data_IF_391913153912
#
_entry.id   IF_391913153912
#
_cell.length_a   1.000
_cell.length_b   1.000
_cell.length_c   1.000
_cell.angle_alpha   90.00
_cell.angle_beta   90.00
_cell.angle_gamma   90.00
#
_symmetry.space_group_name_H-M   'P 1'
#
loop_
_entity.id
_entity.type
_entity.pdbx_description
1 polymer ?
#
# COMPACT_ATOMS: atom_id res chain seq x y z
N UNK A 1 14.35 -13.20 -33.00
CA UNK A 1 13.79 -14.39 -32.15
C UNK A 1 12.60 -14.05 -31.42
N UNK A 2 12.19 -13.10 -30.75
CA UNK A 2 11.09 -12.66 -29.82
C UNK A 2 9.58 -12.66 -30.57
N UNK A 3 9.30 -12.80 -31.81
CA UNK A 3 8.48 -13.00 -32.95
C UNK A 3 7.70 -14.32 -32.78
N UNK A 4 8.28 -14.82 -32.21
CA UNK A 4 7.69 -16.49 -31.93
C UNK A 4 7.03 -17.08 -30.98
N UNK A 5 7.16 -16.37 -29.90
CA UNK A 5 6.59 -16.28 -28.50
C UNK A 5 5.04 -16.07 -28.00
N UNK A 6 4.83 -14.70 -29.46
CA UNK A 6 3.36 -14.35 -29.49
C UNK A 6 3.08 -14.21 -30.48
N UNK A 7 1.43 -14.98 -31.23
CA UNK A 7 1.17 -14.75 -32.62
C UNK A 7 0.93 -13.00 -32.53
N UNK A 8 1.41 -12.93 -34.13
CA UNK A 8 1.46 -11.41 -34.74
C UNK A 8 2.27 -10.40 -34.08
N UNK A 9 3.34 -10.96 -33.62
CA UNK A 9 4.03 -9.85 -33.37
C UNK A 9 3.95 -8.69 -32.14
N UNK A 10 2.79 -8.58 -31.43
CA UNK A 10 2.44 -7.92 -30.72
C UNK A 10 3.64 -7.42 -29.45
N UNK A 11 4.36 -8.53 -28.69
CA UNK A 11 5.59 -7.74 -27.98
C UNK A 11 6.63 -7.44 -28.82
N UNK A 12 6.94 -7.49 -30.02
CA UNK A 12 7.78 -6.54 -30.40
C UNK A 12 7.29 -5.49 -30.75
N UNK A 13 6.27 -5.65 -31.70
CA UNK A 13 5.33 -3.90 -31.46
C UNK A 13 5.60 -3.49 -30.30
N UNK A 14 4.96 -3.80 -29.23
CA UNK A 14 5.04 -3.14 -27.60
C UNK A 14 6.34 -2.55 -27.28
N UNK A 15 7.47 -3.61 -27.61
CA UNK A 15 9.06 -2.90 -27.10
C UNK A 15 9.48 -1.77 -27.80
N UNK A 16 8.82 -1.74 -29.60
CA UNK A 16 9.29 -1.07 -30.26
C UNK A 16 8.41 0.40 -29.98
N UNK A 17 7.27 -0.08 -30.28
CA UNK A 17 6.24 1.56 -29.25
C UNK A 17 6.73 2.33 -28.02
N UNK A 18 7.32 1.09 -26.91
CA UNK A 18 7.85 1.48 -25.25
C UNK A 18 9.42 2.19 -25.78
N UNK A 19 10.14 1.54 -27.20
CA UNK A 19 11.34 1.77 -26.80
C UNK A 19 10.91 3.57 -28.05
N UNK A 20 10.29 3.56 -28.51
CA UNK A 20 9.99 4.82 -29.90
C UNK A 20 9.32 5.98 -29.11
N UNK A 21 9.17 5.91 -27.70
CA UNK A 21 8.51 7.04 -27.12
C UNK A 21 9.63 8.25 -27.21
N UNK A 22 9.24 9.37 -27.84
CA UNK A 22 10.60 9.95 -28.24
C UNK A 22 10.44 11.00 -26.39
N UNK A 23 12.35 10.98 -26.55
CA UNK A 23 12.54 11.58 -25.42
C UNK A 23 11.51 12.63 -24.60
N UNK A 24 11.54 14.05 -25.66
CA UNK A 24 10.55 14.74 -25.18
C UNK A 24 9.13 14.17 -24.79
N UNK A 25 9.02 12.97 -24.63
CA UNK A 25 7.68 12.69 -23.65
C UNK A 25 7.88 12.22 -22.35
N UNK A 26 9.81 12.14 -22.25
CA UNK A 26 10.00 12.27 -20.82
C UNK A 26 10.30 13.56 -19.88
N UNK A 27 10.65 14.30 -21.10
CA UNK A 27 10.87 15.99 -20.46
C UNK A 27 8.98 16.48 -20.65
N UNK A 28 8.36 16.59 -21.02
CA UNK A 28 7.42 17.56 -21.02
C UNK A 28 6.39 17.39 -19.74
N UNK A 29 6.55 16.29 -19.36
CA UNK A 29 5.97 16.17 -18.11
C UNK A 29 6.59 16.71 -16.96
N UNK A 30 7.92 16.69 -17.25
CA UNK A 30 8.79 17.05 -15.66
C UNK A 30 8.74 19.16 -16.04
N UNK A 31 8.82 19.21 -14.48
CA UNK A 31 9.13 20.75 -14.55
C UNK A 31 8.40 21.86 -14.79
N UNK A 32 6.76 21.18 -14.70
CA UNK A 32 6.02 22.36 -15.08
C UNK A 32 5.47 22.54 -13.59
N UNK A 33 5.46 23.75 -13.07
CA UNK A 33 5.23 24.78 -11.79
C UNK A 33 3.66 24.82 -12.28
N UNK A 34 2.91 24.18 -11.47
CA UNK A 34 1.68 23.99 -11.74
C UNK A 34 1.06 25.02 -10.57
N UNK A 35 1.49 25.26 -9.54
CA UNK A 35 1.21 26.37 -8.31
C UNK A 35 1.39 27.48 -9.51
N UNK A 36 1.74 28.14 -10.15
CA UNK A 36 2.08 28.67 -10.85
C UNK A 36 1.00 29.00 -12.06
N UNK A 37 0.56 28.02 -12.59
CA UNK A 37 -0.59 28.21 -13.58
C UNK A 37 -1.93 27.30 -12.94
N UNK A 38 -1.96 27.20 -11.96
CA UNK A 38 -3.59 26.90 -10.94
C UNK A 38 -4.34 28.52 -11.30
N UNK A 39 -5.36 28.72 -11.76
CA UNK A 39 -6.40 29.65 -11.16
C UNK A 39 -6.67 29.93 -10.11
N UNK A 40 -6.45 28.67 -8.87
CA UNK A 40 -6.60 28.66 -7.71
C UNK A 40 -5.38 28.72 -6.73
N UNK A 41 -4.59 29.02 -7.31
CA UNK A 41 -2.94 29.12 -6.51
C UNK A 41 -3.41 29.69 -5.05
N UNK A 42 -2.82 28.11 -4.60
CA UNK A 42 -3.09 28.10 -2.87
C UNK A 42 -4.74 27.58 -2.47
N UNK A 43 -5.50 27.85 -3.31
CA UNK A 43 -6.69 26.87 -2.74
C UNK A 43 -7.49 25.94 -3.79
N UNK A 44 -7.49 24.82 -3.52
CA UNK A 44 -8.21 23.47 -4.26
C UNK A 44 -9.53 23.77 -4.49
N UNK A 45 -10.19 24.58 -3.61
CA UNK A 45 -11.78 24.48 -4.32
C UNK A 45 -12.22 25.40 -5.26
N UNK A 46 -10.94 26.68 -5.37
CA UNK A 46 -11.25 27.31 -6.99
C UNK A 46 -11.00 26.44 -7.90
N UNK A 47 -9.96 25.71 -7.85
CA UNK A 47 -9.52 24.61 -9.32
C UNK A 47 -10.80 23.85 -9.41
N UNK A 48 -11.25 22.73 -8.34
CA UNK A 48 -12.27 21.68 -8.74
C UNK A 48 -13.41 22.13 -8.75
N UNK A 49 -13.90 23.45 -7.43
CA UNK A 49 -15.18 23.96 -7.60
C UNK A 49 -15.74 23.31 -5.99
N UNK A 50 -15.21 22.70 -5.59
CA UNK A 50 -15.44 21.77 -4.87
C UNK A 50 -15.06 21.82 -3.73
N UNK A 51 -15.31 21.87 -2.37
CA UNK A 51 -14.40 21.96 -0.78
C UNK A 51 -14.04 20.01 -0.80
N UNK A 52 -13.47 19.98 -0.31
CA UNK A 52 -12.76 18.38 0.10
C UNK A 52 -13.67 18.35 1.50
N UNK A 53 -14.03 17.00 1.80
CA UNK A 53 -14.35 16.52 2.74
C UNK A 53 -13.19 15.96 3.84
N UNK A 54 -11.77 15.06 3.16
CA UNK A 54 -10.83 15.24 3.58
C UNK A 54 -9.71 15.86 2.78
N UNK A 55 -8.54 16.32 3.69
CA UNK A 55 -7.35 16.79 2.61
C UNK A 55 -6.26 16.55 3.39
N UNK A 56 -5.46 16.10 3.00
CA UNK A 56 -3.66 15.54 3.53
C UNK A 56 -2.63 16.16 2.59
N UNK A 57 -1.92 16.89 3.09
CA UNK A 57 -0.80 17.97 2.74
C UNK A 57 0.70 16.81 3.09
N UNK A 58 1.34 16.48 1.76
CA UNK A 58 2.52 15.86 2.11
C UNK A 58 3.82 16.45 1.23
N UNK A 59 4.45 16.27 2.22
CA UNK A 59 6.15 17.38 1.86
C UNK A 59 7.09 16.22 2.14
N UNK A 60 8.20 16.52 1.42
CA UNK A 60 9.00 16.03 0.90
C UNK A 60 10.31 16.00 2.06
N UNK A 61 10.40 14.62 2.91
CA UNK A 61 12.22 14.92 3.29
C UNK A 61 12.91 13.65 3.25
N UNK A 62 14.08 14.56 3.28
CA UNK A 62 15.36 13.03 2.78
C UNK A 62 15.95 13.37 4.75
N UNK A 63 16.16 12.05 5.06
CA UNK A 63 16.85 12.22 6.38
C UNK A 63 17.30 10.31 6.78
N UNK A 64 18.46 10.79 7.41
CA UNK A 64 18.84 9.70 7.98
C UNK A 64 18.18 9.18 9.07
N UNK A 65 17.76 7.94 9.08
CA UNK A 65 17.10 7.00 10.16
C UNK A 65 18.03 5.66 10.76
N UNK A 66 17.81 5.78 12.17
CA UNK A 66 18.29 4.35 12.58
C UNK A 66 17.35 3.38 12.54
N UNK A 67 18.47 2.32 11.78
CA UNK A 67 17.68 0.45 11.86
C UNK A 67 17.83 -0.15 13.04
N UNK A 68 17.09 -1.13 13.07
CA UNK A 68 16.62 -2.28 14.27
C UNK A 68 18.10 -2.72 14.45
N UNK A 69 19.11 -2.65 13.65
CA UNK A 69 20.48 -3.41 13.54
C UNK A 69 21.30 -2.66 14.25
N UNK A 70 20.88 -1.35 14.43
CA UNK A 70 21.90 0.13 14.43
C UNK A 70 22.84 0.80 13.38
N UNK A 71 22.17 0.12 12.20
CA UNK A 71 22.71 0.86 10.87
C UNK A 71 22.31 2.18 10.90
N UNK A 72 22.50 2.58 10.28
CA UNK A 72 21.96 3.94 9.56
C UNK A 72 21.91 4.24 8.71
N UNK A 73 20.97 4.92 7.63
CA UNK A 73 20.60 4.82 6.20
C UNK A 73 19.75 5.94 5.97
N UNK A 74 20.32 6.68 4.89
CA UNK A 74 19.67 7.78 4.14
C UNK A 74 18.17 7.09 3.92
N UNK A 75 16.64 7.86 4.14
CA UNK A 75 15.65 7.49 3.77
C UNK A 75 14.91 8.95 3.02
N UNK A 76 14.33 8.41 2.17
CA UNK A 76 13.22 9.67 1.57
C UNK A 76 12.03 9.28 2.15
N UNK A 77 10.99 10.28 2.12
CA UNK A 77 9.64 9.60 2.73
C UNK A 77 8.73 10.98 2.47
N UNK A 78 7.12 10.45 2.57
CA UNK A 78 6.38 12.03 2.99
C UNK A 78 6.21 12.10 4.52
N UNK A 79 6.15 13.38 4.65
CA UNK A 79 5.69 13.71 5.82
C UNK A 79 4.47 14.87 5.77
N UNK A 80 3.51 14.55 6.81
CA UNK A 80 2.16 15.19 6.84
C UNK A 80 1.97 16.04 8.07
N UNK A 81 2.20 17.42 8.17
CA UNK A 81 1.99 17.93 9.30
C UNK A 81 2.63 17.63 10.55
N UNK A 82 2.55 17.25 11.75
CA UNK A 82 2.96 16.45 12.98
C UNK A 82 3.38 15.10 12.74
N UNK A 83 2.66 14.80 11.76
CA UNK A 83 3.24 13.15 11.90
C UNK A 83 4.38 12.37 12.01
N UNK A 84 5.61 13.73 11.91
CA UNK A 84 7.11 13.03 11.82
C UNK A 84 7.24 12.35 10.45
N UNK A 85 8.16 12.35 10.38
CA UNK A 85 9.68 11.64 9.40
C UNK A 85 9.95 10.00 9.58
N UNK A 86 8.62 9.64 9.45
CA UNK A 86 8.78 8.02 9.38
C UNK A 86 8.63 7.09 8.58
N UNK A 87 9.26 5.86 8.84
CA UNK A 87 9.26 4.88 7.61
C UNK A 87 8.43 3.81 8.06
N UNK A 88 7.14 3.39 7.40
CA UNK A 88 6.49 4.02 6.35
C UNK A 88 6.22 5.53 6.54
N UNK A 89 5.71 6.12 5.61
CA UNK A 89 5.04 7.23 5.22
C UNK A 89 3.93 7.48 6.07
N UNK A 90 2.88 8.83 6.36
CA UNK A 90 2.05 9.04 6.89
C UNK A 90 1.02 7.94 6.60
N UNK A 91 -0.06 7.20 7.42
CA UNK A 91 -1.23 6.71 6.77
C UNK A 91 -1.95 7.71 6.59
N UNK A 92 -2.63 7.60 5.02
CA UNK A 92 -3.80 8.30 4.56
C UNK A 92 -5.36 7.40 4.71
N UNK A 93 -5.95 8.06 5.17
CA UNK A 93 -7.20 7.31 5.55
C UNK A 93 -8.63 8.05 4.97
N UNK A 94 -9.59 7.97 4.41
CA UNK A 94 -10.24 8.30 3.54
C UNK A 94 -11.66 7.70 3.69
N UNK A 95 -12.76 7.76 3.20
CA UNK A 95 -14.28 7.63 3.40
C UNK A 95 -15.19 7.00 1.94
N UNK A 96 -15.64 6.20 1.56
CA UNK A 96 -16.29 6.26 0.16
C UNK A 96 -17.00 7.47 0.09
N UNK A 97 -16.67 8.22 -1.30
CA UNK A 97 -17.51 8.90 -1.44
C UNK A 97 -17.33 10.56 -1.16
N UNK A 98 -15.95 10.61 -0.17
CA UNK A 98 -15.90 11.61 -0.01
C UNK A 98 -14.57 12.28 -1.06
N UNK A 99 -14.88 13.34 -1.29
CA UNK A 99 -13.89 13.98 -2.06
C UNK A 99 -12.48 14.69 -1.04
N UNK A 100 -11.44 13.93 -2.05
CA UNK A 100 -10.30 13.90 -1.30
C UNK A 100 -9.37 14.68 -2.13
N UNK A 101 -8.49 15.88 -1.14
CA UNK A 101 -7.30 16.40 -1.79
C UNK A 101 -6.13 16.24 -1.36
N UNK A 102 -5.00 15.71 -2.09
CA UNK A 102 -3.97 15.25 -1.48
C UNK A 102 -3.31 16.18 -2.26
N UNK A 103 -2.99 17.25 -1.13
CA UNK A 103 -1.78 18.39 -2.30
C UNK A 103 -0.34 17.68 -1.57
N UNK A 104 1.04 17.66 -2.87
CA UNK A 104 2.17 17.27 -2.92
C UNK A 104 2.98 18.66 -2.75
N UNK A 105 4.12 18.88 -2.03
CA UNK A 105 4.79 20.35 -1.49
C UNK A 105 6.14 19.89 -1.71
N UNK A 106 6.55 19.27 -2.63
CA UNK A 106 8.07 18.42 -2.83
C UNK A 106 8.76 20.36 -2.36
N UNK A 107 9.49 20.64 -1.42
CA UNK A 107 10.40 21.47 -1.11
C UNK A 107 11.67 21.25 -1.89
N UNK A 108 12.07 20.52 -2.09
CA UNK A 108 13.07 19.56 -3.01
C UNK A 108 12.93 19.04 -3.72
N UNK A 109 13.55 19.05 -5.72
CA UNK A 109 13.22 18.76 -6.45
C UNK A 109 11.29 18.16 -7.09
N UNK A 110 12.29 17.42 -8.13
CA UNK A 110 10.96 16.74 -8.88
C UNK A 110 10.40 14.80 -8.09
N UNK A 111 8.59 15.27 -7.68
CA UNK A 111 8.19 14.43 -6.86
C UNK A 111 6.82 14.23 -7.41
N UNK A 112 6.17 13.24 -7.49
CA UNK A 112 4.90 13.02 -7.81
C UNK A 112 4.15 11.89 -6.58
N UNK A 113 2.84 12.01 -6.06
CA UNK A 113 2.11 11.49 -5.44
C UNK A 113 1.42 9.66 -6.19
N UNK A 114 1.32 9.40 -7.00
CA UNK A 114 0.25 8.02 -7.57
C UNK A 114 -0.15 7.09 -6.23
N UNK A 115 -1.53 7.34 -6.36
CA UNK A 115 -2.34 6.56 -5.35
C UNK A 115 -2.75 5.30 -5.78
N UNK A 116 -2.07 4.54 -5.69
CA UNK A 116 -2.10 3.32 -6.48
C UNK A 116 -3.35 2.37 -6.26
N UNK A 117 -3.71 2.10 -6.76
CA UNK A 117 -5.58 1.17 -6.86
C UNK A 117 -6.60 2.39 -6.47
N UNK A 118 -6.48 3.54 -6.07
CA UNK A 118 -7.60 4.18 -6.69
C UNK A 118 -8.54 4.81 -7.74
N UNK A 119 -7.14 4.63 -8.76
CA UNK A 119 -7.63 4.90 -10.31
C UNK A 119 -8.30 6.50 -10.49
N UNK A 120 -7.78 7.57 -10.17
CA UNK A 120 -7.99 8.87 -10.45
C UNK A 120 -8.40 8.89 -11.86
N UNK A 121 -8.88 9.57 -12.08
CA UNK A 121 -8.35 10.40 -13.67
C UNK A 121 -6.94 10.62 -14.15
N UNK A 122 -6.38 11.08 -14.72
CA UNK A 122 -4.92 10.62 -15.47
C UNK A 122 -4.08 12.30 -14.69
N UNK A 123 -4.70 13.19 -14.58
CA UNK A 123 -4.14 14.47 -13.69
C UNK A 123 -4.32 14.35 -12.20
N UNK A 124 -4.92 13.24 -11.84
CA UNK A 124 -4.61 13.27 -10.46
C UNK A 124 -4.60 11.68 -9.91
N UNK A 125 -3.95 11.38 -10.89
CA UNK A 125 -3.17 9.62 -10.85
C UNK A 125 -1.73 9.85 -10.05
N UNK A 126 -1.10 10.53 -10.76
CA UNK A 126 0.44 11.37 -10.21
C UNK A 126 1.61 10.34 -10.93
N UNK A 127 1.28 9.92 -11.54
CA UNK A 127 2.28 8.82 -12.82
C UNK A 127 2.59 9.73 -13.93
N UNK A 128 3.98 9.75 -14.07
CA UNK A 128 4.53 11.07 -14.82
C UNK A 128 4.59 10.96 -16.19
N UNK A 129 4.01 9.37 -17.02
CA UNK A 129 4.28 9.16 -18.07
C UNK A 129 2.97 9.85 -18.48
N UNK A 130 1.84 9.45 -18.07
CA UNK A 130 0.53 9.73 -18.37
C UNK A 130 -0.77 10.88 -17.39
N UNK A 131 0.72 12.12 -16.93
CA UNK A 131 0.29 13.20 -16.48
C UNK A 131 1.23 14.09 -16.87
N UNK A 132 2.32 14.32 -15.38
CA UNK A 132 3.19 15.27 -15.34
C UNK A 132 3.82 15.04 -13.77
N UNK A 133 5.19 15.55 -13.73
CA UNK A 133 6.00 15.51 -12.24
C UNK A 133 5.42 16.95 -12.00
N UNK A 134 5.74 16.89 -10.39
CA UNK A 134 5.34 18.00 -9.72
C UNK A 134 6.96 18.88 -9.20
N UNK A 135 6.83 19.80 -9.82
CA UNK A 135 8.21 21.11 -9.29
C UNK A 135 8.00 21.86 -8.33
N UNK A 136 7.06 22.57 -8.44
CA UNK A 136 5.94 22.73 -6.95
C UNK A 136 5.19 22.76 -6.34
N UNK A 137 4.01 22.90 -6.34
CA UNK A 137 3.43 22.10 -5.31
C UNK A 137 1.74 21.79 -6.56
N UNK A 138 1.23 20.47 -6.17
CA UNK A 138 0.08 20.35 -7.11
C UNK A 138 -0.94 19.54 -5.82
N UNK A 139 -2.21 19.96 -6.07
CA UNK A 139 -3.24 19.28 -5.68
C UNK A 139 -3.80 17.90 -6.10
N UNK A 140 -3.94 16.85 -5.64
CA UNK A 140 -4.80 15.90 -6.51
C UNK A 140 -6.47 15.75 -5.81
N UNK A 141 -7.05 15.70 -7.09
CA UNK A 141 -8.18 15.31 -6.26
C UNK A 141 -8.89 13.70 -6.73
N UNK A 142 -9.28 13.45 -5.94
CA UNK A 142 -9.89 11.53 -5.84
C UNK A 142 -11.72 11.65 -5.45
N UNK A 143 -12.37 11.03 -5.86
CA UNK A 143 -13.24 10.39 -4.74
C UNK A 143 -13.61 8.80 -4.65
N UNK A 144 -13.11 8.05 -3.97
CA UNK A 144 -13.60 6.69 -4.09
C UNK A 144 -14.80 6.26 -4.07
N UNK A 145 -14.99 5.47 -5.24
CA UNK A 145 -16.41 5.06 -5.41
C UNK A 145 -16.90 4.63 -3.97
N UNK A 146 -18.90 4.75 -4.46
CA UNK A 146 -19.37 4.37 -3.39
C UNK A 146 -20.21 3.05 -3.53
N UNK A 147 -19.59 2.10 -2.59
CA UNK A 147 -20.55 0.40 -2.85
C UNK A 147 -21.76 0.97 -2.79
N UNK A 148 -22.49 0.07 -3.80
CA UNK A 148 -24.13 0.04 -3.77
C UNK A 148 -24.78 -0.81 -2.93
N UNK A 149 -25.76 -0.58 -2.31
CA UNK A 149 -26.54 -2.16 -1.89
C UNK A 149 -26.31 -3.38 -2.59
N UNK A 150 -25.98 -4.81 -1.51
CA UNK A 150 -25.63 -5.73 -2.79
C UNK A 150 -24.65 -5.83 -4.15
N UNK A 151 -24.14 -4.90 -4.08
CA UNK A 151 -22.96 -4.76 -4.99
C UNK A 151 -21.91 -4.07 -4.36
N UNK A 152 -21.33 -4.90 -3.35
CA UNK A 152 -20.14 -4.34 -2.83
C UNK A 152 -18.69 -4.35 -3.67
N UNK A 153 -18.85 -4.75 -5.10
CA UNK A 153 -17.87 -4.59 -6.01
C UNK A 153 -17.50 -3.55 -6.70
N UNK A 154 -18.29 -2.34 -6.40
CA UNK A 154 -18.52 -1.10 -7.12
C UNK A 154 -17.68 -0.21 -6.41
N UNK A 155 -17.84 -0.42 -4.52
CA UNK A 155 -16.68 0.33 -3.87
C UNK A 155 -15.65 0.16 -3.86
N UNK A 156 -15.09 1.26 -3.42
CA UNK A 156 -13.48 1.52 -2.80
C UNK A 156 -12.84 0.70 -1.58
N UNK A 157 -13.53 0.47 -0.77
CA UNK A 157 -13.10 0.08 0.61
C UNK A 157 -12.58 -0.82 1.08
N UNK A 158 -11.08 -0.45 0.98
CA UNK A 158 -10.19 -1.68 1.45
C UNK A 158 -8.87 -0.87 1.53
N UNK A 159 -7.49 -1.58 1.03
CA UNK A 159 -6.14 -1.34 1.62
C UNK A 159 -5.24 -0.73 0.31
N UNK A 160 -5.00 0.28 0.30
CA UNK A 160 -4.15 0.65 -0.57
C UNK A 160 -3.09 1.18 -0.10
N UNK A 161 -2.46 2.18 -1.94
CA UNK A 161 -1.06 2.99 -0.43
C UNK A 161 -0.44 3.61 -1.53
N UNK A 162 -0.01 4.68 -1.65
CA UNK A 162 0.55 6.03 -2.31
C UNK A 162 2.08 5.81 -2.25
N UNK A 163 2.73 6.47 -3.20
CA UNK A 163 4.35 6.65 -3.90
C UNK A 163 4.46 7.25 -4.60
N UNK A 164 5.87 7.84 -4.57
CA UNK A 164 6.00 8.62 -5.37
C UNK A 164 6.37 7.95 -7.20
N UNK A 165 5.90 8.17 -8.23
CA UNK A 165 6.04 7.99 -9.49
C UNK A 165 7.38 8.50 -10.37
N UNK A 166 7.71 9.21 -9.85
CA UNK A 166 9.13 9.64 -10.30
C UNK A 166 10.00 8.43 -9.91
N UNK A 167 10.50 8.23 -11.02
CA UNK A 167 12.18 7.12 -10.76
C UNK A 167 11.75 6.39 -9.60
N UNK A 168 10.15 5.39 -9.83
CA UNK A 168 9.94 4.75 -9.31
C UNK A 168 10.53 3.72 -8.73
N UNK A 169 11.58 2.57 -9.36
CA UNK A 169 12.12 1.70 -8.54
C UNK A 169 12.90 2.55 -7.22
N UNK A 170 13.92 3.32 -7.86
CA UNK A 170 14.52 4.14 -6.78
C UNK A 170 13.62 5.08 -5.22
N UNK A 171 12.48 5.71 -5.59
CA UNK A 171 12.31 6.37 -4.98
C UNK A 171 11.69 5.66 -3.89
N UNK A 172 10.61 4.63 -4.43
CA UNK A 172 9.86 3.25 -3.50
C UNK A 172 11.31 2.85 -2.63
N UNK A 173 12.15 2.12 -3.22
CA UNK A 173 13.03 1.98 -2.50
C UNK A 173 13.68 2.64 -0.84
N UNK A 174 13.66 3.98 -1.83
CA UNK A 174 14.42 5.34 -0.38
C UNK A 174 13.23 5.44 0.48
N UNK A 175 12.02 4.61 0.34
CA UNK A 175 11.23 4.58 1.26
C UNK A 175 9.57 5.63 1.32
N UNK A 176 10.27 6.55 -0.37
CA UNK A 176 8.68 7.37 -0.64
C UNK A 176 7.26 6.53 -0.56
N UNK A 177 6.92 6.22 0.01
CA UNK A 177 5.24 4.93 0.21
C UNK A 177 4.68 5.12 1.53
N UNK A 178 3.45 5.20 1.30
CA UNK A 178 2.68 5.44 2.83
C UNK A 178 1.52 4.36 2.19
N UNK A 179 0.44 3.85 3.25
CA UNK A 179 -0.68 3.07 3.57
C UNK A 179 -1.35 4.21 3.09
N UNK A 180 -2.39 3.90 2.12
CA UNK A 180 -3.75 4.53 2.12
C UNK A 180 -5.08 4.02 2.31
N UNK A 181 -6.04 4.05 2.91
CA UNK A 181 -7.43 2.96 3.25
C UNK A 181 -8.64 3.90 3.34
N UNK A 182 -9.44 3.15 2.74
CA UNK A 182 -10.58 3.69 2.44
C UNK A 182 -11.51 2.30 3.14
N UNK A 183 -12.55 3.54 4.19
CA UNK A 183 -13.41 2.97 4.63
C UNK A 183 -14.57 2.78 4.00
N UNK A 184 -15.66 1.92 4.26
CA UNK A 184 -17.42 2.12 3.97
C UNK A 184 -17.62 3.29 4.75
N UNK A 185 -18.95 4.08 4.21
CA UNK A 185 -19.44 5.03 5.08
C UNK A 185 -20.26 4.74 6.01
N UNK A 186 -19.98 5.29 7.49
CA UNK A 186 -19.89 4.93 8.64
C UNK A 186 -21.76 4.07 8.78
N UNK A 187 -22.12 2.89 9.26
CA UNK A 187 -23.22 2.57 8.90
C UNK A 187 -23.95 3.11 10.17
N UNK A 188 -25.17 3.99 10.19
CA UNK A 188 -25.49 4.21 11.15
C UNK A 188 -26.22 3.33 12.40
N UNK A 189 -26.25 1.79 12.30
CA UNK A 189 -26.49 1.00 13.52
C UNK A 189 -25.71 0.13 13.55
N UNK A 190 -24.27 0.98 13.29
CA UNK A 190 -23.20 0.06 13.81
C UNK A 190 -22.44 1.47 14.19
N UNK A 191 -22.32 2.39 14.85
CA UNK A 191 -21.13 3.01 14.88
C UNK A 191 -20.36 2.67 15.37
N UNK A 192 -18.93 3.64 15.34
CA UNK A 192 -17.47 3.21 15.95
C UNK A 192 -17.67 3.59 17.29
N UNK A 193 -18.67 4.39 18.05
CA UNK A 193 -18.05 4.36 19.30
C UNK A 193 -18.58 2.38 20.15
N UNK A 194 -19.03 1.53 19.32
CA UNK A 194 -18.75 -0.04 19.54
C UNK A 194 -17.28 -0.41 19.70
N UNK A 195 -16.21 -0.16 18.92
CA UNK A 195 -14.75 -0.41 18.96
C UNK A 195 -14.75 -1.20 17.60
N UNK A 196 -15.61 -1.36 16.74
CA UNK A 196 -15.56 -2.15 15.75
C UNK A 196 -16.13 -1.20 14.20
N UNK A 197 -15.21 -1.92 13.15
CA UNK A 197 -15.44 -1.01 11.83
C UNK A 197 -16.03 -2.51 11.12
N UNK A 198 -16.40 -2.23 10.16
CA UNK A 198 -16.51 -2.90 8.70
C UNK A 198 -15.61 -2.56 7.81
N UNK A 199 -15.10 -3.56 6.74
CA UNK A 199 -14.10 -3.43 6.02
C UNK A 199 -14.77 -3.41 4.77
N UNK A 200 -15.69 -3.29 4.42
CA UNK A 200 -16.83 -3.25 3.01
C UNK A 200 -17.93 -2.68 3.47
N UNK A 201 -19.19 -2.00 2.92
CA UNK A 201 -19.91 -2.24 3.09
C UNK A 201 -20.56 -3.58 3.12
N UNK A 202 -21.40 -3.45 3.93
CA UNK A 202 -22.07 -5.50 4.69
C UNK A 202 -20.91 -6.40 4.73
N UNK A 203 -19.54 -6.06 4.60
CA UNK A 203 -18.31 -6.52 5.18
C UNK A 203 -18.45 -6.86 6.44
N UNK A 204 -17.19 -8.19 6.51
CA UNK A 204 -17.13 -8.06 8.11
C UNK A 204 -16.71 -7.41 9.02
N UNK A 205 -17.19 -7.43 10.51
CA UNK A 205 -16.66 -6.42 11.27
C UNK A 205 -15.50 -7.00 11.81
N UNK A 206 -14.41 -6.24 12.17
CA UNK A 206 -13.54 -6.23 13.04
C UNK A 206 -13.15 -4.97 13.98
N UNK A 207 -11.99 -5.68 14.65
CA UNK A 207 -12.08 -4.70 16.04
C UNK A 207 -10.92 -3.57 16.07
N UNK A 208 -10.98 -2.49 16.10
CA UNK A 208 -10.67 -0.82 15.76
C UNK A 208 -8.66 -1.74 16.63
N UNK A 209 -9.06 -1.56 17.52
CA UNK A 209 -8.17 -1.69 18.73
C UNK A 209 -7.12 -2.43 18.03
N UNK A 210 -7.32 -3.46 17.60
CA UNK A 210 -6.03 -4.33 17.13
C UNK A 210 -6.27 -4.35 15.59
N UNK A 211 -6.87 -3.60 14.70
CA UNK A 211 -6.65 -3.09 13.58
C UNK A 211 -4.71 -2.79 13.43
N UNK A 212 -4.37 -3.87 12.49
CA UNK A 212 -2.80 -3.79 12.13
C UNK A 212 -2.25 -3.56 11.05
N UNK A 213 -1.04 -2.76 10.80
CA UNK A 213 -0.94 -2.62 9.35
C UNK A 213 0.49 -3.59 9.20
N UNK A 214 0.68 -4.35 8.07
CA UNK A 214 1.96 -5.48 7.64
C UNK A 214 2.17 -4.68 6.45
N UNK A 215 3.59 -4.13 6.39
CA UNK A 215 4.50 -3.89 5.14
C UNK A 215 5.77 -4.93 5.30
N UNK A 216 5.96 -6.07 4.35
CA UNK A 216 7.10 -6.36 3.67
C UNK A 216 7.81 -5.34 3.16
N UNK A 217 9.55 -5.30 3.78
CA UNK A 217 10.10 -3.95 3.43
C UNK A 217 11.88 -4.85 2.94
N UNK A 218 12.72 -4.29 1.96
CA UNK A 218 13.69 -4.70 1.90
C UNK A 218 14.39 -3.47 1.97
N UNK A 219 15.67 -3.51 2.44
CA UNK A 219 16.58 -2.12 1.62
C UNK A 219 18.33 -2.73 1.10
N UNK A 220 18.64 -1.85 0.18
CA UNK A 220 19.94 -2.24 -0.31
C UNK A 220 20.46 -0.67 0.16
N UNK A 221 21.59 -1.02 0.50
CA UNK A 221 22.28 0.34 1.40
C UNK A 221 22.81 1.21 0.07
N UNK A 222 23.59 0.64 -1.07
CA UNK A 222 23.75 1.30 -2.28
C UNK A 222 22.99 1.94 -2.97
N UNK A 223 21.65 1.58 -3.19
CA UNK A 223 20.49 2.42 -3.26
C UNK A 223 20.49 3.77 -2.25
N UNK A 224 20.61 3.81 -1.29
CA UNK A 224 20.34 5.23 -0.41
C UNK A 224 21.16 6.04 -0.70
N UNK A 225 22.44 5.45 -0.89
CA UNK A 225 23.42 6.02 -1.74
C UNK A 225 23.65 7.18 -3.36
N UNK A 226 22.51 6.85 -3.72
CA UNK A 226 22.78 7.37 -4.90
C UNK A 226 21.81 8.57 -5.17
N UNK A 227 21.93 9.29 -6.17
CA UNK A 227 20.65 10.64 -6.22
C UNK A 227 19.93 10.67 -6.79
N UNK A 228 18.90 11.71 -6.67
CA UNK A 228 17.77 11.80 -7.21
C UNK A 228 17.26 11.04 -8.61
N UNK A 229 18.58 11.59 -9.47
CA UNK A 229 18.03 11.09 -10.89
C UNK A 229 18.60 9.81 -11.31
N UNK A 230 19.53 9.14 -10.54
CA UNK A 230 20.22 7.82 -10.62
C UNK A 230 19.66 6.98 -11.48
N UNK A 231 19.68 6.75 -12.87
CA UNK A 231 19.47 5.75 -13.90
C UNK A 231 18.70 6.15 -14.48
N UNK A 232 18.04 7.63 -14.72
CA UNK A 232 17.46 8.46 -15.39
C UNK A 232 17.82 8.91 -16.92
N UNK A 233 18.93 9.35 -16.84
CA UNK A 233 20.08 9.96 -17.71
C UNK A 233 21.00 8.64 -18.25
N UNK A 234 20.72 7.90 -18.14
CA UNK A 234 21.24 6.44 -19.01
C UNK A 234 22.33 5.93 -18.34
N UNK A 235 22.90 6.32 -17.12
CA UNK A 235 24.02 6.14 -16.53
C UNK A 235 23.49 4.95 -16.29
N UNK A 236 24.60 3.69 -15.96
CA UNK A 236 24.07 2.62 -14.95
C UNK A 236 24.10 2.62 -13.40
N UNK A 237 23.15 3.07 -13.28
CA UNK A 237 23.28 2.95 -11.45
C UNK A 237 23.00 1.80 -10.60
N UNK A 238 22.89 0.67 -11.80
CA UNK A 238 22.79 -0.79 -11.14
C UNK A 238 21.12 -1.11 -10.90
N UNK A 239 19.63 -0.43 -10.95
CA UNK A 239 18.71 -0.53 -10.50
C UNK A 239 17.90 -1.71 -11.02
N UNK A 240 18.14 -2.37 -12.24
CA UNK A 240 18.60 -4.23 -12.34
C UNK A 240 19.06 -4.77 -11.38
N UNK A 241 20.29 -4.63 -10.42
CA UNK A 241 20.93 -5.48 -9.88
C UNK A 241 20.33 -5.10 -8.23
N UNK A 242 19.27 -4.95 -7.48
CA UNK A 242 18.93 -5.22 -6.19
C UNK A 242 19.49 -5.93 -5.39
N UNK A 243 20.60 -5.29 -4.33
CA UNK A 243 20.76 -6.23 -3.27
C UNK A 243 20.28 -5.94 -1.99
N UNK A 244 19.43 -6.37 -1.54
CA UNK A 244 18.70 -6.15 0.23
C UNK A 244 19.93 -6.62 0.90
N UNK A 245 20.23 -6.01 2.06
CA UNK A 245 20.83 -6.52 3.37
C UNK A 245 19.47 -6.13 4.21
N UNK A 246 18.92 -5.49 4.47
CA UNK A 246 17.89 -5.03 5.70
C UNK A 246 16.80 -5.65 4.85
N UNK A 247 15.91 -6.33 6.04
CA UNK A 247 14.50 -7.02 5.76
C UNK A 247 13.96 -7.01 6.81
N UNK A 248 12.70 -6.44 6.34
CA UNK A 248 11.99 -5.62 7.96
C UNK A 248 9.96 -5.63 7.25
N UNK A 249 9.85 -6.08 8.71
CA UNK A 249 7.81 -5.69 8.78
C UNK A 249 7.78 -4.26 9.31
N UNK A 250 7.69 -3.61 8.22
CA UNK A 250 6.85 -2.18 8.40
C UNK A 250 5.51 -2.05 8.95
N UNK A 251 5.29 -1.34 10.05
CA UNK A 251 3.59 -1.26 10.65
C UNK A 251 3.64 -1.70 12.10
N UNK A 252 2.58 -2.14 12.39
CA UNK A 252 2.12 -2.03 13.70
C UNK A 252 0.38 -1.90 13.98
N UNK A 253 0.40 -2.16 15.15
CA UNK A 253 -1.04 -1.80 15.20
C UNK A 253 -1.68 -0.25 15.20
N UNK A 254 -2.72 0.36 14.49
CA UNK A 254 -2.80 1.10 13.93
C UNK A 254 -2.94 2.41 14.98
N UNK A 255 -3.88 1.91 15.99
CA UNK A 255 -3.81 3.13 17.03
C UNK A 255 -2.45 3.59 17.33
N UNK A 256 -1.98 2.53 17.66
CA UNK A 256 -0.82 2.92 18.42
C UNK A 256 0.43 3.16 18.11
N UNK A 257 0.40 3.67 16.29
CA UNK A 257 1.28 4.02 15.80
C UNK A 257 1.94 5.04 16.47
N UNK A 258 3.29 4.96 16.73
CA UNK A 258 4.39 6.23 17.08
C UNK A 258 4.11 6.78 16.36
N UNK A 259 4.47 8.52 16.79
CA UNK A 259 4.27 10.12 16.62
C UNK A 259 5.86 10.13 16.38
N UNK A 260 6.12 10.70 15.80
CA UNK A 260 7.62 11.48 15.54
C UNK A 260 8.53 10.59 14.46
N UNK A 261 9.94 10.91 14.11
CA UNK A 261 10.65 10.48 13.53
C UNK A 261 11.03 9.07 13.52
N UNK A 262 11.52 8.22 12.87
CA UNK A 262 12.13 6.51 13.29
C UNK A 262 11.26 5.21 12.35
N UNK A 263 11.61 4.59 12.31
CA UNK A 263 11.23 3.34 11.64
C UNK A 263 10.30 2.64 12.46
N UNK A 264 8.67 2.41 11.87
CA UNK A 264 7.84 2.02 12.59
C UNK A 264 7.94 0.35 12.14
N UNK A 265 8.32 -0.53 12.85
CA UNK A 265 8.47 -1.77 12.76
C UNK A 265 7.32 -2.78 13.64
N UNK A 266 6.67 -3.77 13.05
CA UNK A 266 6.09 -4.53 13.24
C UNK A 266 6.87 -6.00 14.25
N UNK A 267 6.50 -5.80 15.58
CA UNK A 267 7.57 -7.02 16.20
C UNK A 267 6.52 -7.76 16.97
N UNK A 268 5.71 -7.11 17.03
CA UNK A 268 4.54 -8.27 17.98
C UNK A 268 2.74 -7.71 17.36
N UNK A 269 1.52 -8.50 17.55
CA UNK A 269 0.65 -7.76 17.64
C UNK A 269 -0.53 -8.98 18.57
N UNK A 270 -1.47 -8.16 18.55
CA UNK A 270 -3.08 -9.02 19.01
C UNK A 270 -3.81 -9.74 18.48
N UNK A 271 -4.50 -10.48 18.74
CA UNK A 271 -5.97 -10.84 18.16
C UNK A 271 -6.45 -11.30 19.12
N UNK A 272 -7.94 -11.31 18.75
CA UNK A 272 -9.12 -11.97 19.36
C UNK A 272 -9.26 -13.40 19.27
N UNK A 273 -9.61 -14.18 19.52
CA UNK A 273 -9.49 -15.81 19.70
C UNK A 273 -11.10 -16.22 18.63
N UNK A 274 -10.88 -17.15 17.46
CA UNK A 274 -12.26 -17.45 17.40
C UNK A 274 -13.64 -17.74 18.86
N UNK A 275 -14.62 -17.38 18.52
CA UNK A 275 -15.54 -17.54 19.27
C UNK A 275 -15.51 -16.65 21.18
N UNK A 276 -14.51 -16.19 20.58
CA UNK A 276 -14.42 -15.12 21.96
C UNK A 276 -15.61 -14.21 22.34
N UNK A 277 -16.45 -13.85 21.38
CA UNK A 277 -17.17 -12.71 21.47
C UNK A 277 -16.90 -11.61 20.77
N UNK A 278 -15.83 -11.41 20.97
CA UNK A 278 -14.76 -10.27 20.10
C UNK A 278 -14.62 -10.65 18.62
N UNK A 279 -14.97 -9.11 17.95
CA UNK A 279 -14.77 -8.91 16.59
C UNK A 279 -12.96 -9.60 16.38
N UNK A 280 -13.08 -10.03 14.85
CA UNK A 280 -11.37 -10.75 14.80
C UNK A 280 -10.74 -9.07 14.48
N UNK A 281 -9.29 -9.52 14.60
CA UNK A 281 -8.15 -8.65 14.44
C UNK A 281 -8.12 -8.63 12.75
N UNK A 282 -8.29 -7.29 11.81
CA UNK A 282 -7.71 -6.90 10.79
C UNK A 282 -6.53 -6.88 10.94
N UNK A 283 -5.75 -7.61 9.76
CA UNK A 283 -4.27 -7.07 9.30
C UNK A 283 -4.96 -6.64 7.77
N UNK A 284 -3.73 -5.86 7.54
CA UNK A 284 -4.16 -4.23 6.31
C UNK A 284 -2.39 -4.95 5.86
N UNK A 285 -2.29 -5.72 4.82
CA UNK A 285 -0.86 -6.34 4.31
C UNK A 285 -1.00 -5.52 3.27
N UNK A 286 0.38 -4.92 2.55
CA UNK A 286 0.70 -4.39 1.69
C UNK A 286 2.44 -4.60 1.55
N UNK A 287 2.33 -5.57 -0.10
CA UNK A 287 3.66 -5.70 -0.15
C UNK A 287 4.75 -4.86 -0.66
N UNK A 288 5.04 -4.14 0.37
CA UNK A 288 6.23 -2.91 -0.57
C UNK A 288 7.46 -2.96 -0.78
N UNK A 289 7.36 -4.56 -0.93
CA UNK A 289 9.03 -5.36 -1.36
C UNK A 289 9.15 -5.44 -2.67
N UNK A 290 10.64 -5.52 -3.43
CA UNK A 290 11.10 -6.01 -4.52
C UNK A 290 10.45 -7.72 -4.59
N UNK A 291 10.79 -8.20 -3.68
CA UNK A 291 10.61 -9.65 -3.50
C UNK A 291 9.68 -10.30 -3.04
N UNK A 292 9.03 -11.25 -3.74
CA UNK A 292 8.45 -11.82 -3.56
C UNK A 292 7.70 -12.70 -1.69
N UNK A 293 6.66 -12.22 -1.01
CA UNK A 293 7.43 -12.88 0.24
C UNK A 293 6.04 -14.16 0.60
N UNK A 294 6.07 -14.95 1.36
CA UNK A 294 5.57 -15.90 1.94
C UNK A 294 4.91 -15.68 3.77
N UNK A 295 4.04 -15.33 3.54
CA UNK A 295 3.48 -15.19 4.91
C UNK A 295 2.85 -16.59 5.55
N UNK A 296 3.39 -17.29 6.82
CA UNK A 296 2.82 -18.36 7.39
C UNK A 296 2.56 -18.34 8.77
N UNK A 297 1.52 -18.88 9.34
CA UNK A 297 0.97 -18.98 10.73
C UNK A 297 0.99 -20.27 11.31
N UNK A 298 1.70 -20.73 12.41
CA UNK A 298 1.90 -21.63 13.41
C UNK A 298 1.89 -21.47 14.46
N UNK A 299 1.58 -23.35 15.63
CA UNK A 299 1.80 -22.28 16.57
C UNK A 299 2.84 -22.20 17.16
N UNK A 300 3.23 -22.32 18.68
CA UNK A 300 4.81 -22.08 18.80
C UNK A 300 5.24 -23.86 19.05
N UNK A 301 4.93 -24.76 18.82
CA UNK A 301 5.74 -25.96 18.59
C UNK A 301 5.91 -25.85 16.74
N UNK A 302 5.07 -24.49 16.19
CA UNK A 302 6.05 -25.06 14.32
C UNK A 302 4.20 -25.65 13.75
N UNK A 303 3.72 -25.90 14.00
CA UNK A 303 2.56 -26.70 13.38
C UNK A 303 1.42 -25.34 12.47
N UNK A 304 1.37 -25.75 11.59
CA UNK A 304 0.71 -24.76 10.73
C UNK A 304 -1.30 -24.84 11.18
N UNK A 305 -1.39 -23.52 11.36
CA UNK A 305 -2.54 -23.09 11.69
C UNK A 305 -3.41 -22.08 10.69
N UNK A 306 -4.30 -22.74 10.09
CA UNK A 306 -4.85 -22.34 9.39
C UNK A 306 -6.10 -20.86 9.89
N UNK A 307 -5.61 -19.62 9.93
CA UNK A 307 -6.47 -18.44 11.00
C UNK A 307 -5.77 -17.70 10.11
N UNK A 308 -5.57 -17.34 9.31
CA UNK A 308 -6.28 -16.39 8.08
C UNK A 308 -7.18 -15.96 7.82
N UNK A 309 -8.20 -15.54 7.67
CA UNK A 309 -9.51 -15.44 6.67
C UNK A 309 -9.25 -14.21 5.49
N UNK A 310 -8.80 -14.74 4.23
CA UNK A 310 -8.46 -13.82 3.48
C UNK A 310 -9.94 -13.08 2.77
N UNK A 311 -10.40 -11.73 3.04
CA UNK A 311 -11.42 -10.96 2.55
C UNK A 311 -11.35 -10.35 1.69
N UNK A 312 -9.93 -9.80 1.05
CA UNK A 312 -9.60 -8.94 -0.31
C UNK A 312 -8.42 -9.32 -0.81
N UNK A 313 -8.36 -8.73 -2.11
CA UNK A 313 -7.26 -8.90 -2.60
C UNK A 313 -7.14 -7.38 -3.41
N UNK A 314 -6.37 -6.65 -3.63
CA UNK A 314 -5.64 -5.39 -3.55
C UNK A 314 -7.07 -4.72 -4.15
N UNK A 315 -7.57 -4.31 -2.59
CA UNK A 315 -9.31 -3.26 -2.37
C UNK A 315 -10.25 -4.17 -3.47
N UNK A 316 -10.53 -5.54 -3.06
CA UNK A 316 -11.54 -6.12 -4.26
C UNK A 316 -11.82 -7.04 -3.36
N UNK A 317 -12.47 -7.11 -2.54
CA UNK A 317 -13.20 -8.20 -1.88
C UNK A 317 -13.25 -9.41 -2.48
N UNK A 318 -13.04 -10.64 -1.98
CA UNK A 318 -13.13 -12.34 -2.33
C UNK A 318 -14.68 -12.51 -2.55
N UNK A 319 -14.53 -13.64 -3.53
CA UNK A 319 -15.97 -13.66 -4.22
C UNK A 319 -16.23 -15.14 -4.30
N UNK A 320 -17.66 -15.84 -4.23
CA UNK A 320 -17.47 -16.92 -4.65
C UNK A 320 -18.88 -17.58 -5.45
N UNK A 321 -18.62 -17.78 -6.58
CA UNK A 321 -19.95 -18.05 -7.63
C UNK A 321 -20.36 -19.25 -6.97
N UNK A 322 -21.28 -19.41 -6.69
CA UNK A 322 -21.88 -21.11 -6.41
C UNK A 322 -22.26 -21.51 -7.61
N UNK A 323 -22.87 -20.64 -8.48
CA UNK A 323 -23.34 -20.57 -9.95
C UNK A 323 -22.75 -19.91 -10.97
N UNK A 324 -22.11 -19.80 -12.03
CA UNK A 324 -21.78 -19.19 -12.99
C UNK A 324 -22.34 -18.06 -13.38
N UNK A 325 -24.04 -18.88 -13.25
CA UNK A 325 -25.03 -17.77 -13.98
C UNK A 325 -25.55 -16.97 -12.71
N UNK A 326 -25.22 -16.94 -11.88
CA UNK A 326 -25.74 -16.64 -10.23
C UNK A 326 -24.92 -15.46 -10.14
N UNK A 327 -25.30 -14.80 -9.24
CA UNK A 327 -24.91 -13.23 -8.43
C UNK A 327 -23.54 -13.83 -7.93
N UNK A 328 -22.73 -13.67 -7.75
CA UNK A 328 -21.31 -13.44 -6.64
C UNK A 328 -21.56 -13.08 -5.53
N UNK A 329 -21.24 -13.99 -4.71
CA UNK A 329 -21.49 -13.86 -2.85
C UNK A 329 -20.77 -13.23 -2.72
N UNK A 330 -19.77 -12.59 -1.35
CA UNK A 330 -19.01 -12.77 -0.77
C UNK A 330 -18.43 -13.72 0.15
N UNK A 331 -17.00 -13.90 0.08
CA UNK A 331 -16.55 -14.95 0.60
C UNK A 331 -16.70 -15.36 2.28
N UNK A 332 -16.84 -14.08 2.76
CA UNK A 332 -17.40 -14.03 4.23
C UNK A 332 -18.46 -14.12 4.46
N UNK A 333 -19.49 -14.26 3.33
CA UNK A 333 -20.99 -14.31 3.46
C UNK A 333 -21.57 -15.76 3.21
N UNK A 334 -20.47 -16.76 3.11
CA UNK A 334 -20.74 -18.18 2.86
C UNK A 334 -20.70 -18.58 4.08
N UNK A 335 -20.71 -20.06 4.20
CA UNK A 335 -20.47 -20.98 5.35
C UNK A 335 -19.35 -21.58 5.13
N UNK A 336 -18.31 -21.30 4.08
CA UNK A 336 -17.21 -21.61 3.65
C UNK A 336 -16.00 -20.37 3.65
N UNK A 337 -15.20 -20.05 5.02
CA UNK A 337 -14.80 -18.84 4.60
C UNK A 337 -13.09 -18.87 3.98
N UNK A 338 -12.63 -18.48 3.15
CA UNK A 338 -11.05 -18.78 2.72
C UNK A 338 -10.45 -18.43 3.66
N UNK A 339 -10.17 -19.63 4.73
CA UNK A 339 -9.35 -19.71 5.76
C UNK A 339 -7.95 -20.30 5.60
N UNK A 340 -7.02 -19.84 5.47
CA UNK A 340 -5.07 -20.32 5.19
C UNK A 340 -4.55 -20.55 5.98
N UNK A 341 -3.66 -21.09 6.59
CA UNK A 341 -2.38 -20.71 6.64
C UNK A 341 -0.99 -20.15 6.16
N UNK A 342 -1.60 -19.57 4.76
CA UNK A 342 -0.13 -19.26 4.40
C UNK A 342 -0.68 -17.95 3.38
N UNK A 343 -0.20 -17.05 2.62
CA UNK A 343 -0.07 -16.00 1.94
C UNK A 343 0.89 -15.70 1.56
N UNK A 344 1.13 -15.95 -0.04
CA UNK A 344 2.22 -15.26 -0.73
C UNK A 344 1.73 -14.45 -1.69
N UNK A 345 2.53 -13.41 -1.61
CA UNK A 345 2.35 -11.92 -1.96
C UNK A 345 3.54 -11.92 -3.31
N UNK A 346 3.37 -10.32 -4.35
CA UNK A 346 4.32 -10.15 -4.95
C UNK A 346 4.51 -8.68 -4.99
N UNK A 347 5.57 -8.03 -4.99
CA UNK A 347 5.25 -6.24 -5.15
C UNK A 347 4.29 -5.63 -5.53
N UNK A 348 3.71 -4.84 -4.83
CA UNK A 348 3.00 -3.94 -4.66
C UNK A 348 1.59 -4.47 -4.45
N UNK A 349 1.41 -5.95 -4.76
CA UNK A 349 0.13 -7.03 -4.21
C UNK A 349 -0.64 -6.18 -2.35
N UNK A 350 -1.72 -6.02 -2.29
CA UNK A 350 -2.55 -5.92 -1.15
C UNK A 350 -4.02 -7.05 -0.61
N UNK A 351 -3.06 -7.15 0.63
CA UNK A 351 -3.79 -8.36 1.05
C UNK A 351 -5.25 -7.83 2.46
N UNK A 352 -6.41 -7.80 2.23
CA UNK A 352 -6.98 -7.60 3.64
C UNK A 352 -7.23 -9.02 4.16
N UNK A 353 -7.22 -9.54 5.26
CA UNK A 353 -7.63 -10.72 5.83
C UNK A 353 -7.75 -10.38 7.60
N UNK A 354 -8.39 -11.47 7.88
CA UNK A 354 -8.84 -11.22 9.56
C UNK A 354 -8.46 -12.61 10.42
N UNK A 355 -7.76 -12.29 11.46
CA UNK A 355 -7.23 -13.26 12.20
C UNK A 355 -8.13 -13.98 12.99
N UNK A 356 -8.29 -15.12 13.17
CA UNK A 356 -9.42 -16.36 13.18
C UNK A 356 -8.41 -17.70 14.22
N UNK A 357 -7.55 -17.36 15.04
CA UNK A 357 -6.75 -18.03 16.05
C UNK A 357 -7.93 -19.12 16.44
N UNK A 358 -7.56 -20.35 16.58
CA UNK A 358 -8.81 -21.10 17.38
C UNK A 358 -8.98 -21.32 18.91
N UNK A 359 -8.07 -20.73 19.39
CA UNK A 359 -7.81 -20.65 21.14
C UNK A 359 -7.39 -19.18 21.65
N UNK A 360 -7.48 -18.99 22.44
CA UNK A 360 -6.18 -18.05 23.28
C UNK A 360 -4.53 -18.95 23.34
N UNK A 361 -3.69 -18.01 23.29
CA UNK A 361 -2.29 -18.24 23.37
C UNK A 361 -1.92 -17.74 22.68
N UNK A 362 -0.47 -17.98 22.21
CA UNK A 362 1.01 -17.56 21.02
C UNK A 362 0.92 -18.53 20.41
N UNK A 363 0.47 -17.78 19.09
CA UNK A 363 0.97 -17.46 17.90
C UNK A 363 1.63 -17.47 17.02
N UNK A 364 2.76 -18.04 15.66
CA UNK A 364 3.58 -16.92 15.09
C UNK A 364 3.19 -16.72 13.88
N UNK A 365 3.02 -15.46 13.36
CA UNK A 365 3.33 -15.17 11.98
C UNK A 365 5.16 -15.04 11.43
N UNK A 366 5.30 -15.59 10.40
CA UNK A 366 7.00 -15.81 9.59
C UNK A 366 6.50 -15.32 8.23
N UNK A 367 7.41 -14.23 8.00
CA UNK A 367 7.46 -14.08 6.37
C UNK A 367 8.86 -14.69 6.27
N UNK A 368 8.86 -14.60 4.87
CA UNK A 368 9.74 -15.00 4.43
C UNK A 368 10.08 -14.18 3.13
N UNK A 369 11.07 -14.01 2.82
CA UNK A 369 11.13 -12.84 1.76
C UNK A 369 12.14 -13.61 1.01
N UNK A 370 12.06 -14.04 -0.65
CA UNK A 370 12.17 -14.94 -1.49
C UNK A 370 12.63 -14.51 -2.57
N UNK A 371 13.80 -14.95 -3.34
CA UNK A 371 14.15 -15.01 -4.37
C UNK A 371 13.33 -14.85 -5.70
N UNK A 372 13.15 -14.07 -6.41
CA UNK A 372 12.42 -14.09 -7.75
C UNK A 372 11.87 -15.27 -8.86
N UNK A 373 13.18 -16.25 -8.75
CA UNK A 373 13.53 -17.10 -9.27
C UNK A 373 14.77 -17.79 -8.42
N UNK A 374 14.59 -19.31 -8.10
CA UNK A 374 14.08 -19.95 -8.31
C UNK A 374 13.31 -20.32 -6.96
N UNK A 375 12.81 -18.70 -6.17
CA UNK A 375 12.09 -18.67 -4.81
C UNK A 375 12.79 -18.84 -3.46
N UNK A 376 13.99 -18.76 -3.86
CA UNK A 376 14.86 -19.49 -2.61
C UNK A 376 14.61 -17.90 -1.08
N UNK A 377 14.62 -18.39 0.13
CA UNK A 377 14.14 -18.04 0.76
C UNK A 377 15.97 -17.06 0.95
N UNK A 378 15.77 -15.51 0.82
CA UNK A 378 16.88 -14.38 1.35
C UNK A 378 16.73 -14.12 3.15
N UNK A 379 15.71 -13.61 3.48
CA UNK A 379 15.27 -13.36 4.92
C UNK A 379 14.27 -13.68 5.61
N UNK A 380 14.12 -14.01 6.84
CA UNK A 380 12.99 -14.58 7.65
C UNK A 380 12.44 -13.34 8.96
N UNK A 381 11.60 -13.23 9.18
CA UNK A 381 10.89 -12.40 9.79
C UNK A 381 9.71 -12.52 10.74
N UNK A 382 9.85 -12.89 11.82
CA UNK A 382 9.40 -13.51 12.95
C UNK A 382 8.10 -12.44 13.43
N UNK A 383 6.69 -12.61 13.65
CA UNK A 383 6.05 -11.69 14.63
C UNK A 383 5.04 -12.88 15.36
N UNK A 384 5.58 -12.39 17.16
CA UNK A 384 4.29 -13.22 17.42
C UNK A 384 3.13 -12.51 17.75
N UNK A 385 1.88 -13.52 17.74
CA UNK A 385 0.55 -13.15 18.31
C UNK A 385 0.07 -13.59 19.20
N UNK A 386 -0.13 -12.43 20.10
CA UNK A 386 -0.74 -12.65 21.13
C UNK A 386 -2.62 -12.70 21.20
N UNK A 387 -2.80 -13.92 21.33
CA UNK A 387 -4.30 -14.24 21.37
C UNK A 387 -5.12 -14.46 23.08
N UNK A 388 -6.47 -13.39 23.00
CA UNK A 388 -6.94 -13.46 24.03
C UNK A 388 -8.42 -13.82 23.98
#
# INVERSE_FOLDING_TARGET
AAGGLYPGGLLADWVLAATAVPEEHHTYASQVDFASDQPHEGSPETRFGQRPDSAVELDFFGRKLDFPDGSEHEVWGFEAGRSGRALPSPLVRDTEGQIVHGTIKPSKRVHTTHWHGIEPDPRNDGVGHTSFEVTGHYTYQWRPDVAEAGNPNRGASGTYFYHCHVNTPLHVQMGMFGPLFVDPPADPRNPAARGTRRLFVDGPEYDIATETLMLPYSLGPRWHELNHAAGLSGEDAGLNRFQARHFLLLGGTIPKRPRGDGVWNLTSMRANAAGSGLAPTLVRMIDADYFPTLTEFTDMGGNPVAMAELVSHDGRPFRHTADPAGPAVPVWATDSPLLTNRIASGAAEKYDFLLRPPAPGRYLMTVRFLTWAPGRVRAVRTVAITVQ
#
